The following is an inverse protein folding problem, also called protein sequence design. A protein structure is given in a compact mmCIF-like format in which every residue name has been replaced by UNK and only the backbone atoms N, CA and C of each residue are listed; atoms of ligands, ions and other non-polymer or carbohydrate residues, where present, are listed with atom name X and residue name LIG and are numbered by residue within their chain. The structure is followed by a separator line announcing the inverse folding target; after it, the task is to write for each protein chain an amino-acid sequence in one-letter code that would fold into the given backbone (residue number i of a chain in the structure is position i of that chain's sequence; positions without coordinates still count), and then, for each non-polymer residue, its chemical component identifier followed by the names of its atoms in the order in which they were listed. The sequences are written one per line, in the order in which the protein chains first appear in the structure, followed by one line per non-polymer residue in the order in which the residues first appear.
data_IF_909638168663
#
_entry.id   IF_909638168663
#
_cell.length_a   1.000
_cell.length_b   1.000
_cell.length_c   1.000
_cell.angle_alpha   90.00
_cell.angle_beta   90.00
_cell.angle_gamma   90.00
#
_symmetry.space_group_name_H-M   'P 1'
#
loop_
_entity.id
_entity.type
_entity.pdbx_description
1 polymer ?
#
# COMPACT_ATOMS: atom_id res chain seq x y z
N UNK A 1 46.95 -45.97 38.18
CA UNK A 1 47.28 -45.10 40.07
C UNK A 1 47.70 -43.74 39.53
N UNK A 2 47.12 -42.93 39.32
CA UNK A 2 47.84 -41.75 40.38
C UNK A 2 46.52 -40.86 40.24
N UNK A 3 45.58 -39.94 41.37
CA UNK A 3 45.13 -38.89 42.30
C UNK A 3 44.59 -38.15 41.03
N UNK A 4 43.70 -38.01 41.55
CA UNK A 4 42.43 -36.55 41.57
C UNK A 4 43.22 -35.53 42.09
N UNK A 5 43.30 -34.03 41.74
CA UNK A 5 42.98 -33.12 42.04
C UNK A 5 41.76 -32.32 41.51
N UNK A 6 40.49 -32.00 42.13
CA UNK A 6 39.88 -30.84 41.88
C UNK A 6 40.19 -29.72 42.07
N UNK A 7 40.45 -28.54 41.51
CA UNK A 7 39.74 -27.23 41.80
C UNK A 7 38.94 -26.90 42.61
N UNK A 8 38.54 -26.83 43.38
CA UNK A 8 37.78 -26.30 44.09
C UNK A 8 38.07 -25.03 44.50
N UNK A 9 38.09 -23.67 44.28
CA UNK A 9 37.99 -22.28 44.26
C UNK A 9 36.92 -21.53 44.07
N UNK A 10 35.98 -21.68 44.95
CA UNK A 10 36.08 -20.60 45.93
C UNK A 10 35.35 -19.36 45.87
N UNK A 11 34.23 -19.54 45.35
CA UNK A 11 33.12 -18.02 45.08
C UNK A 11 32.49 -17.94 46.08
N UNK A 12 33.49 -16.91 47.34
CA UNK A 12 33.05 -16.23 48.52
C UNK A 12 32.13 -15.11 48.63
N UNK A 13 30.88 -15.73 48.02
CA UNK A 13 30.15 -14.56 48.58
C UNK A 13 30.24 -13.44 50.18
N UNK A 14 31.13 -13.13 49.69
CA UNK A 14 31.29 -11.83 51.13
C UNK A 14 29.60 -11.03 51.03
N UNK A 15 28.95 -11.35 51.87
CA UNK A 15 27.78 -10.93 52.38
C UNK A 15 27.70 -9.75 52.94
N UNK A 16 27.54 -8.36 52.12
CA UNK A 16 27.39 -7.16 52.75
C UNK A 16 26.77 -6.59 53.01
N UNK A 17 26.82 -6.33 54.54
CA UNK A 17 26.36 -6.96 55.94
C UNK A 17 25.15 -5.43 56.37
N UNK A 18 25.42 -4.05 55.70
CA UNK A 18 24.56 -2.63 55.80
C UNK A 18 24.65 -2.02 54.61
N UNK A 19 23.91 -1.33 53.84
CA UNK A 19 23.74 -0.29 52.90
C UNK A 19 24.41 1.42 53.59
N UNK A 20 24.54 1.35 54.86
CA UNK A 20 25.17 2.50 55.54
C UNK A 20 27.18 2.38 55.11
N UNK A 21 27.94 1.23 55.25
CA UNK A 21 29.10 1.22 55.09
C UNK A 21 29.67 1.56 53.76
N UNK A 22 28.72 1.51 52.30
CA UNK A 22 28.84 1.57 50.97
C UNK A 22 29.22 3.41 51.04
N UNK A 23 28.31 4.10 51.97
CA UNK A 23 28.12 5.06 51.76
C UNK A 23 29.49 6.00 52.34
N UNK A 24 30.46 5.51 53.14
CA UNK A 24 31.65 6.23 53.37
C UNK A 24 32.83 6.06 52.91
N UNK A 25 32.69 5.55 51.86
CA UNK A 25 33.95 5.72 51.01
C UNK A 25 33.94 5.97 49.94
N UNK A 26 32.84 7.00 49.44
CA UNK A 26 32.49 7.51 48.18
C UNK A 26 33.70 8.86 48.45
N UNK A 27 35.04 9.09 47.38
CA UNK A 27 35.55 10.35 47.62
C UNK A 27 34.60 11.40 47.45
N UNK A 28 34.67 12.49 48.22
CA UNK A 28 34.26 13.80 47.82
C UNK A 28 34.90 14.80 47.08
N UNK A 29 34.14 14.08 45.99
CA UNK A 29 34.58 15.41 45.10
C UNK A 29 34.29 17.02 45.19
N UNK A 30 34.84 17.34 45.31
CA UNK A 30 34.86 18.85 45.43
C UNK A 30 34.08 20.30 45.16
N UNK A 31 33.60 20.75 46.03
CA UNK A 31 32.64 21.92 45.06
C UNK A 31 33.83 22.48 44.46
N UNK A 32 34.82 22.48 43.52
CA UNK A 32 35.26 23.03 42.64
C UNK A 32 34.55 24.42 42.15
N UNK A 33 34.36 25.39 43.03
CA UNK A 33 34.66 26.53 42.81
C UNK A 33 34.36 27.46 41.14
N UNK A 34 33.01 27.19 40.64
CA UNK A 34 32.77 28.59 40.25
C UNK A 34 33.33 29.92 40.25
N UNK A 35 34.47 29.50 38.98
CA UNK A 35 35.36 31.16 38.74
C UNK A 35 35.11 31.48 37.29
N UNK A 36 34.47 32.19 37.22
CA UNK A 36 33.83 33.05 35.74
C UNK A 36 35.06 33.86 35.37
N UNK A 37 35.52 34.02 34.50
CA UNK A 37 36.39 35.27 33.23
C UNK A 37 37.01 34.45 32.07
N UNK A 38 36.35 34.86 30.84
CA UNK A 38 35.70 35.86 30.51
C UNK A 38 36.45 36.32 28.97
N UNK A 39 36.89 35.58 28.34
CA UNK A 39 36.80 35.32 27.24
C UNK A 39 36.03 34.23 26.25
N UNK A 40 34.83 34.14 25.20
CA UNK A 40 34.46 33.53 24.56
C UNK A 40 35.83 33.29 23.72
N UNK A 41 36.84 32.46 23.79
CA UNK A 41 37.63 32.38 22.82
C UNK A 41 37.23 32.44 21.48
N UNK A 42 37.49 33.11 20.60
CA UNK A 42 37.25 33.39 19.01
C UNK A 42 37.28 32.32 18.05
N UNK A 43 37.97 31.64 18.52
CA UNK A 43 37.63 29.93 18.30
C UNK A 43 36.67 28.89 18.53
N UNK A 44 36.19 29.21 19.82
CA UNK A 44 34.75 28.19 20.26
C UNK A 44 33.71 29.05 19.37
N UNK A 45 33.88 30.46 19.24
CA UNK A 45 33.11 31.54 18.80
C UNK A 45 33.20 31.04 17.02
N UNK A 46 34.06 30.85 16.84
CA UNK A 46 34.24 30.23 15.30
C UNK A 46 33.61 28.54 14.90
N UNK A 47 34.14 28.33 15.85
CA UNK A 47 33.39 26.65 15.96
C UNK A 47 31.93 26.38 16.55
N UNK A 48 31.47 27.43 17.49
CA UNK A 48 29.84 27.71 17.45
C UNK A 48 29.29 28.32 16.27
N UNK A 49 29.71 29.05 15.86
CA UNK A 49 29.52 30.02 13.98
C UNK A 49 29.42 28.71 13.27
N UNK A 50 30.55 27.96 13.17
CA UNK A 50 30.27 26.86 12.01
C UNK A 50 29.59 26.01 12.20
N UNK A 51 29.36 25.05 13.50
CA UNK A 51 28.29 24.30 13.65
C UNK A 51 26.71 25.19 14.02
N UNK A 52 26.14 26.12 13.86
CA UNK A 52 24.95 27.04 13.47
C UNK A 52 24.68 26.97 12.61
N UNK A 53 25.92 27.73 11.75
CA UNK A 53 25.65 27.66 10.28
C UNK A 53 25.00 26.29 9.48
N UNK A 54 25.74 24.80 9.77
CA UNK A 54 25.41 24.18 9.01
C UNK A 54 23.91 23.65 9.31
N UNK A 55 24.03 24.02 10.89
CA UNK A 55 22.33 23.10 11.49
C UNK A 55 21.65 24.44 10.82
N UNK A 56 22.03 25.84 10.66
CA UNK A 56 20.49 26.53 9.89
C UNK A 56 20.39 25.89 8.21
N UNK A 57 21.86 25.79 7.70
CA UNK A 57 21.71 25.48 6.43
C UNK A 57 21.28 24.08 6.27
N UNK A 58 21.13 23.08 7.12
CA UNK A 58 20.71 21.96 7.00
C UNK A 58 18.75 21.93 7.03
N UNK A 59 18.35 22.67 8.29
CA UNK A 59 17.19 23.31 8.24
C UNK A 59 16.35 23.96 7.31
N UNK A 60 16.82 24.95 6.56
CA UNK A 60 16.97 26.06 5.38
C UNK A 60 16.86 25.01 4.39
N UNK A 61 17.20 24.18 3.99
CA UNK A 61 17.65 23.11 3.17
C UNK A 61 15.91 21.92 3.01
N UNK A 62 15.68 21.67 4.40
CA UNK A 62 14.81 20.82 4.97
C UNK A 62 13.42 21.88 4.30
N UNK A 63 13.34 23.16 5.01
CA UNK A 63 12.07 23.94 4.77
C UNK A 63 12.00 24.04 3.53
N UNK A 64 12.80 24.62 2.81
CA UNK A 64 13.16 24.83 1.11
C UNK A 64 12.38 23.11 0.20
N UNK A 65 13.11 22.24 0.98
CA UNK A 65 12.63 20.91 0.15
C UNK A 65 10.47 20.74 0.39
N UNK A 66 10.66 21.17 1.82
CA UNK A 66 9.08 21.06 2.52
C UNK A 66 8.48 21.81 1.34
N UNK A 67 8.96 22.93 0.86
CA UNK A 67 7.71 24.08 -0.02
C UNK A 67 7.83 24.02 -1.05
N UNK A 68 9.32 23.30 -1.73
CA UNK A 68 8.94 23.02 -3.37
C UNK A 68 8.69 21.44 -3.48
N UNK A 69 8.70 20.54 -2.60
CA UNK A 69 8.34 19.28 -2.69
C UNK A 69 6.57 18.98 -2.00
N UNK A 70 5.95 19.98 -1.58
CA UNK A 70 4.81 20.02 -0.46
C UNK A 70 4.07 18.73 -1.28
N UNK A 71 3.92 17.56 -0.93
CA UNK A 71 3.26 16.80 -1.59
C UNK A 71 1.60 17.31 -1.48
N UNK A 72 1.14 17.51 -2.80
CA UNK A 72 -0.04 18.03 -3.23
C UNK A 72 -0.87 16.43 -2.41
N UNK A 73 -1.59 16.47 -1.20
CA UNK A 73 -2.41 15.45 -0.85
C UNK A 73 -3.47 15.78 -1.87
N UNK A 74 -3.76 14.35 -2.76
CA UNK A 74 -4.97 14.67 -3.25
C UNK A 74 -6.12 14.58 -2.10
N UNK A 75 -7.48 15.53 -2.38
CA UNK A 75 -8.45 15.56 -1.48
C UNK A 75 -9.36 14.43 -1.21
N UNK A 76 -8.99 12.84 -1.69
CA UNK A 76 -9.44 11.65 -1.11
C UNK A 76 -8.04 10.81 -0.93
N UNK A 77 -7.65 10.57 0.04
CA UNK A 77 -6.99 9.05 0.58
C UNK A 77 -6.74 8.01 -0.13
N UNK A 78 -5.89 7.64 -1.14
CA UNK A 78 -5.34 6.49 -1.58
C UNK A 78 -4.91 5.55 -0.50
N UNK A 79 -5.79 4.76 0.13
CA UNK A 79 -5.44 3.79 1.03
C UNK A 79 -4.97 4.31 2.70
N UNK A 80 -5.81 4.23 3.07
CA UNK A 80 -5.39 3.50 5.28
C UNK A 80 -4.95 2.29 4.94
N UNK A 81 -3.57 2.49 5.26
CA UNK A 81 -2.59 1.36 6.06
C UNK A 81 -3.24 0.81 7.33
N UNK A 82 -4.13 0.34 8.11
CA UNK A 82 -4.13 -0.32 8.86
C UNK A 82 -2.93 -0.89 10.10
N UNK A 83 -2.47 0.60 10.47
CA UNK A 83 -1.31 0.27 11.72
C UNK A 83 -2.30 -0.80 12.63
N UNK A 84 -1.93 -1.91 12.85
CA UNK A 84 -2.37 -2.52 14.37
C UNK A 84 -2.07 -2.06 15.43
N UNK A 85 -2.75 -1.41 16.37
CA UNK A 85 -3.21 -1.40 17.43
C UNK A 85 -4.07 -1.20 18.34
N UNK A 86 -5.40 -2.27 18.98
CA UNK A 86 -6.89 -2.18 18.94
C UNK A 86 -6.93 -0.65 20.42
N UNK A 87 -8.29 -0.15 19.96
CA UNK A 87 -9.12 0.02 21.05
C UNK A 87 -9.69 1.32 20.41
N UNK A 88 -11.03 1.50 19.43
CA UNK A 88 -12.43 1.82 20.31
C UNK A 88 -13.31 1.63 19.60
N UNK A 89 -14.51 1.11 19.76
CA UNK A 89 -15.25 0.89 18.96
C UNK A 89 -16.35 2.42 18.82
N UNK A 90 -16.49 2.74 17.54
CA UNK A 90 -17.05 3.76 16.57
C UNK A 90 -17.19 3.79 15.37
N UNK A 91 -18.80 3.61 15.43
CA UNK A 91 -19.42 2.97 13.80
C UNK A 91 -18.42 2.74 12.61
N UNK A 92 -19.18 1.45 12.79
CA UNK A 92 -19.11 0.64 10.63
C UNK A 92 -19.92 1.78 10.40
N UNK A 93 -18.83 2.90 9.40
CA UNK A 93 -19.36 3.43 8.17
C UNK A 93 -19.37 2.63 6.69
N UNK A 94 -20.43 2.19 6.91
CA UNK A 94 -21.00 1.10 5.39
C UNK A 94 -20.21 1.91 4.23
N UNK A 95 -18.86 1.18 3.32
CA UNK A 95 -18.69 1.76 2.26
C UNK A 95 -19.90 2.52 1.62
N UNK A 96 -19.72 3.64 0.65
CA UNK A 96 -20.48 4.42 0.11
C UNK A 96 -20.61 3.78 -1.17
N UNK A 97 -21.56 3.08 -1.29
CA UNK A 97 -22.20 2.28 -2.43
C UNK A 97 -22.37 3.19 -3.63
N UNK A 98 -21.30 2.95 -4.51
CA UNK A 98 -21.16 3.24 -5.88
C UNK A 98 -22.69 3.08 -6.47
N UNK A 99 -23.01 3.94 -7.55
CA UNK A 99 -24.41 3.82 -8.17
C UNK A 99 -24.87 2.39 -8.60
N UNK A 100 -25.85 1.92 -8.89
CA UNK A 100 -25.78 0.61 -9.27
C UNK A 100 -25.48 0.79 -10.45
N UNK A 101 -25.04 -0.63 -11.03
CA UNK A 101 -24.81 -0.52 -12.38
C UNK A 101 -25.00 -0.21 -13.46
N UNK A 102 -26.55 -0.93 -13.38
CA UNK A 102 -27.91 -0.56 -14.10
C UNK A 102 -27.60 1.11 -14.46
N UNK A 103 -27.85 2.04 -13.85
CA UNK A 103 -28.05 3.37 -13.44
C UNK A 103 -27.23 3.89 -14.39
N UNK A 104 -26.20 3.80 -13.98
CA UNK A 104 -23.82 4.35 -14.70
C UNK A 104 -24.40 3.46 -16.41
N UNK A 105 -24.85 2.82 -16.48
CA UNK A 105 -24.86 2.24 -18.00
C UNK A 105 -25.92 2.92 -18.58
N UNK A 106 -27.20 3.21 -18.17
CA UNK A 106 -28.15 4.27 -19.05
C UNK A 106 -27.01 5.60 -19.48
N UNK A 107 -26.25 5.93 -18.69
CA UNK A 107 -25.71 7.25 -19.12
C UNK A 107 -24.26 6.75 -19.82
N UNK A 108 -23.70 5.59 -19.83
CA UNK A 108 -22.48 4.90 -20.48
C UNK A 108 -22.39 5.75 -22.18
N UNK A 109 -21.37 5.84 -22.45
CA UNK A 109 -20.70 5.99 -23.67
C UNK A 109 -19.27 5.02 -23.93
N UNK A 110 -19.81 4.22 -25.23
CA UNK A 110 -18.81 3.38 -25.74
C UNK A 110 -17.85 3.96 -26.60
N UNK A 111 -17.67 5.38 -26.74
CA UNK A 111 -16.57 5.82 -27.39
C UNK A 111 -15.77 6.12 -25.88
N UNK A 112 -15.85 6.41 -25.03
CA UNK A 112 -15.34 6.72 -23.78
C UNK A 112 -14.92 5.50 -23.48
N UNK A 113 -15.47 4.48 -23.59
CA UNK A 113 -15.01 3.19 -23.07
C UNK A 113 -13.62 2.62 -24.16
N UNK A 114 -13.94 2.78 -25.28
CA UNK A 114 -12.94 2.51 -26.25
C UNK A 114 -11.29 2.74 -25.79
N UNK A 115 -11.47 4.79 -25.58
CA UNK A 115 -10.47 4.74 -25.31
C UNK A 115 -9.86 4.47 -23.59
N UNK A 116 -10.63 4.24 -22.75
CA UNK A 116 -10.35 3.76 -21.32
C UNK A 116 -10.05 2.45 -21.66
N UNK A 117 -10.16 1.41 -22.55
CA UNK A 117 -9.29 -0.09 -22.36
C UNK A 117 -8.12 0.22 -23.06
N UNK A 118 -7.59 1.48 -23.07
CA UNK A 118 -6.07 1.62 -23.87
C UNK A 118 -5.22 0.99 -23.10
N UNK A 119 -5.34 0.63 -21.34
CA UNK A 119 -4.73 -0.39 -20.54
C UNK A 119 -4.59 -1.69 -20.77
N UNK A 120 -5.99 -2.35 -21.49
CA UNK A 120 -6.08 -3.87 -21.43
C UNK A 120 -5.30 -3.99 -22.83
N UNK A 121 -5.22 -3.18 -23.58
CA UNK A 121 -4.61 -3.38 -25.62
C UNK A 121 -3.51 -4.33 -25.22
N UNK A 122 -2.42 -4.09 -23.83
CA UNK A 122 -1.56 -4.54 -23.43
C UNK A 122 -1.07 -5.72 -23.59
N UNK A 123 -2.38 -6.51 -22.36
CA UNK A 123 -2.48 -7.88 -22.50
C UNK A 123 -3.27 -8.61 -23.37
N UNK A 124 -4.69 -7.86 -24.00
CA UNK A 124 -5.49 -8.62 -24.87
C UNK A 124 -6.01 -7.94 -26.19
N UNK A 125 -6.82 -9.26 -26.63
CA UNK A 125 -7.16 -8.81 -27.90
C UNK A 125 -8.65 -8.49 -27.95
N UNK A 126 -9.39 -7.66 -29.01
CA UNK A 126 -10.65 -7.18 -28.99
C UNK A 126 -11.46 -7.65 -30.28
N UNK A 127 -10.72 -8.12 -31.11
CA UNK A 127 -11.12 -8.43 -32.79
C UNK A 127 -11.56 -10.11 -32.40
N UNK A 128 -12.86 -10.22 -33.30
CA UNK A 128 -13.60 -11.59 -33.47
C UNK A 128 -12.21 -12.50 -33.46
N UNK A 129 -12.53 -14.08 -33.20
CA UNK A 129 -11.69 -14.73 -33.14
C UNK A 129 -9.78 -14.08 -33.08
N UNK A 130 -9.64 -13.06 -32.34
CA UNK A 130 -8.08 -12.70 -31.54
C UNK A 130 -7.67 -13.68 -30.85
N UNK A 131 -6.10 -13.59 -31.55
CA UNK A 131 -5.55 -14.38 -30.44
C UNK A 131 -5.34 -14.08 -29.01
N UNK A 132 -5.06 -15.52 -28.01
CA UNK A 132 -4.82 -15.26 -26.74
C UNK A 132 -2.96 -14.57 -26.49
N UNK A 133 -3.12 -13.59 -25.83
CA UNK A 133 -2.00 -12.89 -25.33
C UNK A 133 -1.67 -13.16 -23.63
N UNK A 134 -0.92 -12.42 -22.96
CA UNK A 134 -0.99 -12.55 -21.92
C UNK A 134 -2.23 -12.89 -21.09
N UNK A 135 -3.45 -12.32 -21.48
CA UNK A 135 -4.63 -12.34 -21.11
C UNK A 135 -5.80 -13.48 -22.16
N UNK A 136 -6.43 -14.02 -22.44
CA UNK A 136 -7.58 -14.12 -22.82
C UNK A 136 -8.65 -12.99 -23.58
N UNK A 137 -8.98 -13.15 -25.46
CA UNK A 137 -9.57 -12.24 -26.25
C UNK A 137 -10.55 -11.75 -25.48
N UNK A 138 -11.29 -10.97 -25.75
CA UNK A 138 -12.08 -9.69 -25.48
C UNK A 138 -13.21 -9.89 -25.86
N UNK A 139 -13.17 -10.03 -27.28
CA UNK A 139 -14.42 -10.37 -28.14
C UNK A 139 -15.59 -11.50 -27.48
N UNK A 140 -16.38 -10.86 -27.25
CA UNK A 140 -17.48 -11.88 -26.77
C UNK A 140 -17.56 -12.35 -25.30
N UNK A 141 -16.82 -10.91 -24.82
CA UNK A 141 -17.11 -11.22 -22.99
C UNK A 141 -18.11 -11.17 -22.45
N UNK A 142 -18.74 -10.35 -22.96
CA UNK A 142 -19.91 -10.04 -21.80
C UNK A 142 -21.56 -10.91 -21.89
N UNK A 143 -21.82 -11.86 -21.07
CA UNK A 143 -22.30 -12.87 -20.90
C UNK A 143 -21.84 -14.11 -21.45
N UNK A 144 -20.26 -14.40 -21.31
CA UNK A 144 -19.74 -15.51 -21.87
C UNK A 144 -19.24 -16.04 -20.22
N UNK A 145 -18.84 -17.30 -20.22
CA UNK A 145 -18.97 -18.08 -18.88
C UNK A 145 -17.05 -17.28 -18.16
N UNK A 146 -17.27 -17.04 -17.48
CA UNK A 146 -16.13 -17.49 -16.79
C UNK A 146 -14.75 -17.96 -16.57
N UNK A 147 -13.66 -17.33 -17.06
CA UNK A 147 -12.42 -19.10 -17.08
C UNK A 147 -12.88 -19.73 -18.64
N UNK A 148 -13.51 -19.40 -19.52
CA UNK A 148 -14.36 -20.28 -20.39
C UNK A 148 -13.69 -20.35 -21.72
N UNK A 149 -12.68 -19.72 -22.28
CA UNK A 149 -11.75 -19.28 -23.34
C UNK A 149 -11.13 -20.50 -23.34
N UNK A 150 -10.69 -21.29 -24.68
CA UNK A 150 -10.22 -22.38 -24.56
C UNK A 150 -8.91 -22.07 -24.76
N UNK A 151 -7.96 -22.85 -24.71
CA UNK A 151 -6.86 -22.67 -24.89
C UNK A 151 -5.70 -21.76 -24.02
N UNK A 152 -6.92 -20.70 -23.38
CA UNK A 152 -5.78 -19.72 -22.44
C UNK A 152 -5.78 -20.77 -21.07
N UNK A 153 -4.15 -20.25 -20.75
CA UNK A 153 -3.82 -21.09 -19.17
C UNK A 153 -4.34 -19.93 -17.70
N UNK A 154 -5.74 -20.44 -17.83
CA UNK A 154 -6.53 -19.63 -16.31
C UNK A 154 -5.58 -20.24 -15.30
N UNK A 155 -5.64 -19.19 -14.15
CA UNK A 155 -5.49 -19.19 -12.78
C UNK A 155 -6.56 -20.58 -12.50
N UNK A 156 -5.81 -21.31 -11.78
CA UNK A 156 -6.77 -22.19 -10.26
C UNK A 156 -8.07 -21.78 -10.21
N UNK A 157 -8.33 -20.47 -9.37
CA UNK A 157 -8.98 -19.33 -9.15
C UNK A 157 -10.23 -18.81 -10.05
N UNK A 158 -9.81 -18.71 -11.11
CA UNK A 158 -10.50 -18.38 -12.21
C UNK A 158 -11.22 -19.57 -13.07
N UNK A 159 -10.58 -20.75 -12.82
CA UNK A 159 -11.26 -22.18 -13.35
C UNK A 159 -12.27 -22.97 -12.58
N UNK A 160 -12.16 -22.14 -11.42
CA UNK A 160 -13.02 -22.59 -10.32
C UNK A 160 -14.60 -21.52 -10.31
N UNK A 161 -14.63 -20.96 -11.45
CA UNK A 161 -15.72 -20.08 -11.07
C UNK A 161 -16.58 -20.02 -12.78
N UNK A 162 -16.18 -21.16 -13.45
CA UNK A 162 -17.02 -21.37 -15.05
C UNK A 162 -18.10 -20.99 -14.70
N UNK A 163 -18.99 -21.63 -14.00
CA UNK A 163 -20.41 -21.96 -13.03
C UNK A 163 -21.00 -20.40 -13.53
N UNK A 164 -20.17 -19.26 -13.21
CA UNK A 164 -20.24 -17.90 -13.45
C UNK A 164 -20.48 -17.33 -14.86
N UNK A 165 -20.99 -16.47 -15.06
CA UNK A 165 -21.14 -15.86 -16.56
C UNK A 165 -20.80 -14.24 -16.18
N UNK A 166 -19.55 -13.37 -16.83
CA UNK A 166 -19.58 -12.12 -16.97
C UNK A 166 -20.77 -11.56 -17.20
N UNK A 167 -22.05 -10.98 -16.33
CA UNK A 167 -22.46 -9.88 -16.34
C UNK A 167 -22.16 -8.47 -16.36
N UNK A 168 -23.32 -7.48 -16.18
CA UNK A 168 -22.92 -5.82 -15.57
C UNK A 168 -22.30 -5.92 -14.49
N UNK A 169 -22.62 -6.06 -13.02
CA UNK A 169 -21.94 -6.16 -12.07
C UNK A 169 -20.49 -7.31 -11.66
N UNK A 170 -20.58 -8.30 -12.38
CA UNK A 170 -19.56 -9.21 -12.14
C UNK A 170 -18.21 -8.00 -12.87
N UNK A 171 -18.77 -8.16 -14.03
CA UNK A 171 -17.50 -7.39 -14.89
C UNK A 171 -17.14 -5.79 -14.07
N UNK A 172 -18.51 -5.11 -13.95
CA UNK A 172 -18.19 -3.88 -12.90
C UNK A 172 -16.94 -4.13 -11.64
N UNK A 173 -17.39 -5.09 -10.77
CA UNK A 173 -16.47 -5.55 -9.61
C UNK A 173 -15.07 -5.89 -10.22
N UNK A 174 -15.14 -6.89 -10.75
CA UNK A 174 -13.61 -7.45 -11.17
C UNK A 174 -12.79 -6.14 -12.05
N UNK A 175 -13.56 -5.63 -12.65
CA UNK A 175 -12.21 -4.27 -13.67
C UNK A 175 -12.20 -3.08 -11.72
N UNK A 176 -12.96 -3.02 -11.23
CA UNK A 176 -12.73 -2.67 -10.30
C UNK A 176 -12.00 -2.63 -9.14
N UNK A 177 -11.65 -3.93 -8.85
CA UNK A 177 -10.70 -4.54 -8.60
C UNK A 177 -10.60 -6.19 -9.00
N UNK A 178 -9.37 -6.28 -9.82
CA UNK A 178 -9.30 -7.96 -10.04
C UNK A 178 -9.06 -9.02 -9.21
N UNK A 179 -7.99 -8.89 -8.10
CA UNK A 179 -7.52 -9.66 -6.59
C UNK A 179 -8.49 -9.19 -6.22
N UNK A 180 -8.94 -8.80 -5.58
CA UNK A 180 -10.52 -8.87 -4.72
C UNK A 180 -11.41 -9.06 -5.05
N UNK A 181 -11.88 -9.25 -6.67
CA UNK A 181 -13.09 -10.25 -7.03
C UNK A 181 -12.40 -11.54 -6.95
N UNK A 182 -11.34 -11.73 -7.72
CA UNK A 182 -10.88 -13.16 -7.61
C UNK A 182 -9.27 -13.42 -7.16
N UNK A 183 -9.92 -13.53 -5.40
CA UNK A 183 -8.05 -14.04 -5.04
C UNK A 183 -7.98 -15.22 -5.78
N UNK A 184 -6.47 -14.72 -5.90
CA UNK A 184 -5.36 -15.71 -7.24
C UNK A 184 -5.72 -15.27 -8.56
N UNK A 185 -5.87 -14.90 -8.98
CA UNK A 185 -6.28 -14.35 -10.26
C UNK A 185 -5.27 -14.29 -10.36
N UNK A 186 -4.21 -14.36 -11.94
CA UNK A 186 -2.94 -14.14 -12.91
C UNK A 186 -2.93 -12.86 -13.36
N UNK A 187 -4.01 -11.89 -13.45
CA UNK A 187 -4.35 -10.76 -13.81
C UNK A 187 -3.75 -9.56 -13.19
N UNK A 188 -2.45 -9.20 -13.63
CA UNK A 188 -2.06 -7.86 -12.72
C UNK A 188 -2.42 -6.75 -12.86
N UNK A 189 -3.78 -6.43 -12.84
CA UNK A 189 -4.27 -4.96 -12.44
C UNK A 189 -4.44 -4.26 -11.78
N UNK A 190 -4.41 -3.13 -11.71
CA UNK A 190 -4.67 -1.94 -10.64
C UNK A 190 -6.12 -1.82 -10.53
N UNK A 191 -6.72 -2.08 -11.37
CA UNK A 191 -8.50 -1.87 -11.55
C UNK A 191 -8.76 0.01 -11.88
N UNK A 192 -9.99 0.33 -12.13
CA UNK A 192 -10.30 1.25 -12.89
C UNK A 192 -11.35 1.74 -11.49
N UNK A 193 -10.69 3.14 -10.63
CA UNK A 193 -11.27 2.88 -9.18
C UNK A 193 -12.52 3.97 -9.50
N UNK A 194 -12.60 5.02 -11.13
CA UNK A 194 -13.98 5.56 -11.41
C UNK A 194 -15.12 4.44 -11.84
N UNK A 195 -15.90 4.92 -11.04
CA UNK A 195 -17.70 3.99 -11.55
C UNK A 195 -18.22 4.25 -12.85
N UNK A 196 -18.25 5.43 -13.73
CA UNK A 196 -18.29 5.80 -14.54
C UNK A 196 -17.69 5.72 -15.87
N UNK A 197 -15.89 5.22 -15.68
CA UNK A 197 -15.57 4.64 -16.54
C UNK A 197 -15.82 3.49 -16.39
N UNK A 198 -16.28 2.87 -15.58
CA UNK A 198 -16.34 1.10 -15.40
C UNK A 198 -17.74 0.76 -16.59
N UNK A 199 -18.43 1.43 -16.17
CA UNK A 199 -19.86 1.63 -17.36
C UNK A 199 -19.44 1.20 -18.46
N UNK A 200 -18.93 2.87 -19.04
CA UNK A 200 -18.01 3.23 -20.40
C UNK A 200 -17.73 1.67 -20.90
N UNK A 201 -16.10 1.56 -20.14
CA UNK A 201 -15.75 0.12 -20.72
C UNK A 201 -16.47 -1.40 -21.19
N UNK A 202 -17.54 -1.50 -19.56
CA UNK A 202 -18.68 -2.30 -19.88
C UNK A 202 -19.68 -2.40 -21.37
N UNK A 203 -20.05 -0.52 -21.89
CA UNK A 203 -20.88 -0.36 -22.89
C UNK A 203 -20.13 -0.86 -24.17
N UNK A 204 -18.84 -0.31 -24.28
CA UNK A 204 -18.47 -0.65 -24.95
C UNK A 204 -17.52 -2.30 -25.32
N UNK A 205 -17.22 -3.13 -24.38
CA UNK A 205 -17.19 -4.42 -24.11
C UNK A 205 -18.68 -4.94 -24.85
N UNK A 206 -19.72 -4.48 -24.61
CA UNK A 206 -20.68 -5.19 -25.23
C UNK A 206 -20.93 -5.04 -26.68
N UNK A 207 -20.11 -4.01 -27.29
CA UNK A 207 -20.21 -3.86 -28.34
C UNK A 207 -19.40 -4.91 -29.13
N UNK A 208 -18.75 -5.20 -28.93
CA UNK A 208 -17.41 -6.29 -29.53
C UNK A 208 -17.88 -7.50 -29.25
N UNK A 209 -19.80 -7.79 -30.29
CA UNK A 209 -20.13 -9.05 -30.49
C UNK A 209 -20.66 -8.87 -31.66
N UNK A 210 -20.51 -10.08 -32.47
CA UNK A 210 -21.96 -10.33 -33.50
C UNK A 210 -23.49 -10.36 -32.86
N UNK A 211 -23.67 -10.63 -31.41
CA UNK A 211 -25.43 -10.64 -30.84
C UNK A 211 -24.84 -9.97 -29.56
N UNK A 212 -24.63 -8.07 -29.47
CA UNK A 212 -25.02 -7.59 -28.36
C UNK A 212 -25.92 -8.16 -27.28
N UNK A 213 -25.72 -8.32 -26.14
CA UNK A 213 -26.92 -8.97 -25.15
C UNK A 213 -27.07 -7.56 -24.82
N UNK A 214 -28.81 -7.72 -24.46
CA UNK A 214 -29.68 -6.69 -23.52
C UNK A 214 -28.60 -6.29 -22.21
N UNK A 215 -28.53 -4.94 -22.13
CA UNK A 215 -27.56 -4.36 -20.94
C UNK A 215 -28.82 -4.15 -19.71
N UNK A 216 -28.65 -4.26 -18.50
CA UNK A 216 -29.44 -4.02 -17.38
C UNK A 216 -30.14 -2.82 -17.81
N UNK A 217 -31.31 -2.76 -17.53
CA UNK A 217 -32.49 -1.70 -17.33
C UNK A 217 -32.13 -0.85 -15.78
N UNK A 218 -32.02 0.33 -15.74
CA UNK A 218 -32.06 0.96 -14.13
C UNK A 218 -33.50 0.60 -13.95
#
# INVERSE_FOLDING_TARGET
MKRAKRLSNGLRLERFKTPAEALSRLPRLGCGRAQGSGTMDIETNKIAGAVLSTLLVVLGLNMIAGIVFAPHKPVVPGFELPSEEPAAAAGAAAPVADEPIAVRLAKADPAKGEKAVGACKACHTFEKGGANKVGPHLFDVYGRNEGSVAGFGYSAAMKGRNDKTWDADGLDHFIKNPKAYVPGTIMAFAGIGKPDTRADVIAYLNTLSDAPKPLPKP
#
